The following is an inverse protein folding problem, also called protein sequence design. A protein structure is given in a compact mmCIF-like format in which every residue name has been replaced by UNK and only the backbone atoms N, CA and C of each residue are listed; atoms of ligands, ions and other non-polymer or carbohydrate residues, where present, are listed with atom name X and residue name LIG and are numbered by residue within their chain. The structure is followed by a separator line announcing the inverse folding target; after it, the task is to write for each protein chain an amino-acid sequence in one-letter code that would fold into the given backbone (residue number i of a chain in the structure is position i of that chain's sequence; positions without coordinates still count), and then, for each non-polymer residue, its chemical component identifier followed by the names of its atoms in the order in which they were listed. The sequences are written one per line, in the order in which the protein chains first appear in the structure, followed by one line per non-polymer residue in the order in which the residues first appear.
data_IF_160703144298
#
_entry.id   IF_160703144298
#
_cell.length_a   1.000
_cell.length_b   1.000
_cell.length_c   1.000
_cell.angle_alpha   90.00
_cell.angle_beta   90.00
_cell.angle_gamma   90.00
#
_symmetry.space_group_name_H-M   'P 1'
#
loop_
_entity.id
_entity.type
_entity.pdbx_description
1 polymer ?
#
# COMPACT_ATOMS: atom_id res chain seq x y z
N UNK A 1 -20.79 6.11 -8.07
CA UNK A 1 -19.84 5.39 -9.23
C UNK A 1 -19.11 4.25 -8.81
N UNK A 2 -19.33 2.93 -9.14
CA UNK A 2 -18.17 1.70 -8.55
C UNK A 2 -17.01 2.29 -8.40
N UNK A 3 -15.96 2.39 -7.72
CA UNK A 3 -14.58 2.31 -7.94
C UNK A 3 -13.92 1.35 -9.01
N UNK A 4 -14.38 0.51 -8.90
CA UNK A 4 -14.12 -0.99 -9.84
C UNK A 4 -13.75 -0.93 -11.07
N UNK A 5 -15.31 -0.82 -11.29
CA UNK A 5 -16.17 -0.29 -12.67
C UNK A 5 -15.24 0.73 -13.12
N UNK A 6 -14.65 1.74 -12.66
CA UNK A 6 -14.22 2.85 -13.56
C UNK A 6 -12.67 2.44 -13.28
N UNK A 7 -11.90 1.86 -12.23
CA UNK A 7 -10.13 1.33 -12.33
C UNK A 7 -10.44 -0.01 -12.17
N UNK A 8 -10.86 -0.90 -13.63
CA UNK A 8 -10.67 -2.20 -13.58
C UNK A 8 -9.54 -2.35 -13.58
N UNK A 9 -8.79 -3.43 -12.76
CA UNK A 9 -7.18 -3.87 -11.94
C UNK A 9 -7.27 -5.29 -11.47
N UNK A 10 -6.63 -6.18 -11.99
CA UNK A 10 -6.56 -7.62 -11.40
C UNK A 10 -5.98 -7.79 -9.95
N UNK A 11 -5.15 -6.62 -9.85
CA UNK A 11 -3.96 -6.96 -8.69
C UNK A 11 -4.43 -5.94 -7.38
N UNK A 12 -3.72 -5.96 -6.14
CA UNK A 12 -4.46 -5.53 -5.51
C UNK A 12 -4.48 -3.83 -5.12
N UNK A 13 -4.98 -3.09 -4.09
CA UNK A 13 -5.03 -1.99 -4.31
C UNK A 13 -4.04 -1.40 -3.20
N UNK A 14 -2.89 -1.06 -3.52
CA UNK A 14 -2.04 -0.74 -2.38
C UNK A 14 -1.95 0.78 -2.15
N UNK A 15 -2.16 1.26 -0.96
CA UNK A 15 -2.61 3.08 -0.37
C UNK A 15 -1.17 3.08 0.65
N UNK A 16 -0.33 4.20 -0.03
CA UNK A 16 1.07 4.65 1.11
C UNK A 16 0.63 5.61 1.54
N UNK A 17 0.61 5.88 2.58
CA UNK A 17 0.16 7.33 3.87
C UNK A 17 1.91 7.54 4.25
N UNK A 18 2.06 8.93 4.24
CA UNK A 18 3.24 9.43 5.21
C UNK A 18 2.70 9.67 6.58
N UNK A 19 1.08 9.62 6.94
CA UNK A 19 0.33 9.82 7.96
C UNK A 19 -0.04 8.76 8.30
N UNK A 20 -0.18 8.88 9.91
CA UNK A 20 -0.42 7.87 10.86
C UNK A 20 -2.05 7.45 10.75
N UNK A 21 -3.08 7.06 10.09
CA UNK A 21 -4.13 6.76 10.20
C UNK A 21 -4.57 5.86 9.03
N UNK A 22 -3.86 4.93 8.96
CA UNK A 22 -4.05 3.44 7.66
C UNK A 22 -5.14 2.53 7.58
N UNK A 23 -5.59 2.42 9.42
CA UNK A 23 -7.20 1.83 9.99
C UNK A 23 -8.40 2.80 9.67
N UNK A 24 -7.93 3.91 10.06
CA UNK A 24 -9.10 4.37 10.05
C UNK A 24 -9.66 4.55 8.39
N UNK A 25 -8.47 4.86 7.29
CA UNK A 25 -8.50 4.95 5.86
C UNK A 25 -8.86 3.57 5.24
N UNK A 26 -8.62 2.74 5.78
CA UNK A 26 -8.79 1.06 5.47
C UNK A 26 -10.20 0.94 6.10
N UNK A 27 -10.52 1.39 6.91
CA UNK A 27 -12.53 0.80 7.71
C UNK A 27 -13.35 1.92 6.58
N UNK A 28 -12.77 2.88 5.70
CA UNK A 28 -13.62 4.05 5.49
C UNK A 28 -13.47 3.24 3.51
N UNK A 29 -12.25 3.16 3.22
CA UNK A 29 -12.44 2.32 1.99
C UNK A 29 -13.34 0.96 1.48
N UNK A 30 -13.12 0.48 2.23
CA UNK A 30 -12.86 -1.00 2.77
C UNK A 30 -14.79 -1.65 2.10
N UNK A 31 -15.67 -0.60 2.49
CA UNK A 31 -17.12 -1.04 2.14
C UNK A 31 -16.96 -1.09 0.35
N UNK A 32 -16.60 -0.02 0.29
CA UNK A 32 -16.39 0.16 -1.15
C UNK A 32 -15.66 -0.50 -2.15
N UNK A 33 -14.86 -0.72 -2.02
CA UNK A 33 -13.89 -1.94 -2.66
C UNK A 33 -13.95 -3.33 -2.27
N UNK A 34 -15.33 -3.88 -1.91
CA UNK A 34 -15.38 -5.40 -1.44
C UNK A 34 -14.72 -6.42 -2.24
N UNK A 35 -14.44 -5.85 -3.82
CA UNK A 35 -14.04 -6.61 -4.67
C UNK A 35 -12.03 -6.99 -5.05
N UNK A 36 -11.97 -5.94 -4.25
CA UNK A 36 -10.51 -5.54 -4.51
C UNK A 36 -10.07 -5.52 -3.63
N UNK A 37 -8.49 -6.74 -3.10
CA UNK A 37 -7.96 -6.23 -1.74
C UNK A 37 -7.05 -5.46 -1.46
N UNK A 38 -7.48 -4.96 -0.86
CA UNK A 38 -6.90 -3.97 0.01
C UNK A 38 -5.89 -3.70 0.88
N UNK A 39 -4.67 -3.34 0.96
CA UNK A 39 -3.81 -2.66 1.93
C UNK A 39 -3.55 -1.40 1.69
N UNK A 40 -3.16 -0.70 3.48
CA UNK A 40 -2.71 0.69 3.21
C UNK A 40 -1.65 0.47 4.66
N UNK A 41 -0.70 0.67 3.84
CA UNK A 41 0.43 1.21 4.46
C UNK A 41 0.84 2.50 5.11
N UNK A 42 0.74 2.52 6.23
CA UNK A 42 0.60 4.37 7.05
C UNK A 42 2.06 4.27 7.08
N UNK A 43 2.42 5.87 7.91
CA UNK A 43 3.90 6.15 8.09
C UNK A 43 4.96 5.67 7.13
N UNK A 44 5.01 5.71 6.15
CA UNK A 44 6.05 5.65 4.93
C UNK A 44 6.15 6.63 4.92
N UNK A 45 6.96 7.31 4.41
CA UNK A 45 7.56 8.12 3.47
C UNK A 45 8.29 7.66 2.34
N UNK A 46 7.52 8.43 0.76
CA UNK A 46 8.58 7.94 -0.41
C UNK A 46 8.37 9.25 -0.89
N UNK A 47 9.83 9.51 -1.84
CA UNK A 47 10.21 10.11 -3.41
C UNK A 47 9.81 9.65 -4.24
N UNK A 48 9.69 10.49 -4.93
CA UNK A 48 9.91 10.36 -6.63
C UNK A 48 11.06 9.81 -7.13
N UNK A 49 10.98 8.47 -7.48
CA UNK A 49 11.85 7.63 -8.15
C UNK A 49 12.26 6.19 -6.70
N UNK A 50 11.74 6.52 -5.62
CA UNK A 50 12.17 5.56 -4.60
C UNK A 50 10.45 4.05 -5.32
N UNK A 51 11.44 3.56 -4.73
CA UNK A 51 10.84 1.69 -4.68
C UNK A 51 10.67 1.12 -3.67
N UNK A 52 9.23 0.48 -3.24
CA UNK A 52 8.86 0.31 -1.87
C UNK A 52 8.97 -1.16 -2.32
N UNK A 53 9.66 -2.09 -1.67
CA UNK A 53 10.04 -3.56 -1.15
C UNK A 53 9.15 -4.13 -0.40
N UNK A 54 7.88 -5.02 -0.32
CA UNK A 54 7.34 -5.93 0.45
C UNK A 54 7.90 -7.41 0.45
N UNK A 55 8.49 -7.13 1.95
CA UNK A 55 8.92 -8.80 2.02
C UNK A 55 8.21 -10.04 2.05
N UNK A 56 8.65 -11.29 2.57
CA UNK A 56 8.01 -12.27 3.04
C UNK A 56 7.55 -12.01 4.30
N UNK A 57 5.84 -12.75 4.65
CA UNK A 57 5.41 -12.70 6.35
C UNK A 57 6.60 -12.86 6.97
N UNK A 58 6.65 -12.33 8.24
CA UNK A 58 7.07 -12.95 9.48
C UNK A 58 6.29 -13.28 10.59
N UNK A 59 6.59 -14.37 11.92
CA UNK A 59 6.10 -14.51 12.56
C UNK A 59 4.88 -14.80 12.54
N UNK A 60 4.63 -15.95 11.34
CA UNK A 60 3.50 -16.47 11.08
C UNK A 60 2.16 -16.10 10.75
N UNK A 61 2.76 -14.81 9.56
CA UNK A 61 1.95 -13.97 8.93
C UNK A 61 1.58 -13.09 9.35
N UNK A 62 2.10 -12.41 10.53
CA UNK A 62 1.11 -11.37 11.49
C UNK A 62 1.89 -9.86 11.44
N UNK A 63 3.60 -9.70 10.89
CA UNK A 63 4.28 -9.00 10.21
C UNK A 63 4.51 -9.38 8.57
N UNK A 64 4.67 -7.98 8.04
CA UNK A 64 5.23 -8.09 6.82
C UNK A 64 6.20 -6.55 6.36
N UNK A 65 7.75 -7.48 6.36
CA UNK A 65 8.36 -6.11 6.33
C UNK A 65 8.50 -5.00 4.96
N UNK A 66 8.65 -4.02 5.22
CA UNK A 66 8.43 -2.59 4.04
C UNK A 66 9.59 -2.12 3.71
N UNK A 67 10.40 -2.24 2.99
CA UNK A 67 11.76 -1.77 2.79
C UNK A 67 11.72 -0.45 1.32
N UNK A 68 12.19 0.86 1.99
CA UNK A 68 11.90 1.78 1.18
C UNK A 68 13.60 2.14 0.33
N UNK A 69 13.36 1.68 -1.16
CA UNK A 69 14.86 1.40 -1.66
C UNK A 69 14.92 2.96 -2.69
N UNK A 70 15.82 3.75 -2.64
CA UNK A 70 16.44 4.83 -3.08
C UNK A 70 17.15 4.54 -3.91
N UNK A 71 16.84 4.86 -5.54
CA UNK A 71 18.50 4.87 -6.45
C UNK A 71 18.66 5.97 -6.47
N UNK A 72 20.26 5.76 -5.60
CA UNK A 72 21.43 6.46 -5.48
C UNK A 72 22.24 6.09 -7.27
N UNK A 73 22.31 7.57 -7.72
CA UNK A 73 22.74 7.68 -9.16
C UNK A 73 24.11 8.67 -9.19
N UNK A 74 25.39 8.15 -9.23
CA UNK A 74 26.78 8.36 -9.09
C UNK A 74 26.79 9.89 -10.24
N UNK A 75 27.04 10.92 -9.92
CA UNK A 75 26.86 12.18 -10.74
C UNK A 75 28.73 11.71 -11.71
#
# INVERSE_FOLDING_TARGET
VDFVARFPNPHPLLVVAGQDFGKALGMLLRPQLQQLPLAVIDEVIVRAGDYIDIGTPLFGGSVVPVTVKSLAFPS
#
